data_IF_080645322322
#
_entry.id   IF_080645322322
#
_cell.length_a   1.000
_cell.length_b   1.000
_cell.length_c   1.000
_cell.angle_alpha   90.00
_cell.angle_beta   90.00
_cell.angle_gamma   90.00
#
_symmetry.space_group_name_H-M   'P 1'
#
loop_
_entity.id
_entity.type
_entity.pdbx_description
1 polymer ?
#
# COMPACT_ATOMS: atom_id res chain seq x y z
N UNK A 1 14.61 0.49 2.39
CA UNK A 1 13.53 0.38 3.78
C UNK A 1 13.76 1.87 4.48
N UNK A 2 13.78 2.50 3.99
CA UNK A 2 14.56 4.07 5.17
C UNK A 2 13.64 5.21 5.37
N UNK A 3 12.99 4.72 3.85
CA UNK A 3 11.90 5.73 3.89
C UNK A 3 10.19 5.25 4.28
N UNK A 4 10.39 4.59 4.94
CA UNK A 4 9.26 3.65 5.53
C UNK A 4 9.00 3.89 6.67
N UNK A 5 7.80 4.91 7.22
CA UNK A 5 7.47 4.84 8.88
C UNK A 5 6.56 3.94 9.08
N UNK A 6 6.45 2.58 9.47
CA UNK A 6 6.35 1.66 9.36
C UNK A 6 5.39 0.99 11.35
N UNK A 7 5.33 0.28 11.60
CA UNK A 7 5.42 -0.42 13.01
C UNK A 7 6.81 0.05 13.61
N UNK A 8 7.41 0.04 13.17
CA UNK A 8 8.91 0.30 13.77
C UNK A 8 9.23 1.37 14.37
N UNK A 9 8.50 2.54 13.87
CA UNK A 9 8.80 3.76 14.79
C UNK A 9 7.58 3.84 15.11
N UNK A 10 6.09 3.28 15.47
CA UNK A 10 4.55 3.76 15.76
C UNK A 10 3.92 2.34 16.36
N UNK A 11 4.83 1.58 16.46
CA UNK A 11 3.90 0.33 17.52
C UNK A 11 2.64 -0.53 16.16
N UNK A 12 2.03 -1.13 16.77
CA UNK A 12 1.43 -2.24 16.47
C UNK A 12 0.06 -1.15 16.19
N UNK A 13 -0.55 -1.36 14.49
CA UNK A 13 -1.45 -1.03 14.45
C UNK A 13 -2.98 -1.76 14.81
N UNK A 14 -3.97 -1.23 16.08
CA UNK A 14 -5.25 -1.75 16.42
C UNK A 14 -5.97 -2.01 15.48
N UNK A 15 -6.81 -3.63 15.28
CA UNK A 15 -7.46 -4.00 14.37
C UNK A 15 -9.01 -3.24 13.71
N UNK A 16 -9.29 -2.47 14.53
CA UNK A 16 -10.62 -1.33 14.07
C UNK A 16 -9.70 -0.33 12.98
N UNK A 17 -8.26 -0.34 12.70
CA UNK A 17 -8.09 0.64 11.98
C UNK A 17 -7.48 0.09 10.41
N UNK A 18 -7.81 -1.36 10.29
CA UNK A 18 -7.58 -1.82 9.31
C UNK A 18 -8.76 -1.75 8.59
N UNK A 19 -8.60 -1.04 7.26
CA UNK A 19 -9.95 -1.06 6.04
C UNK A 19 -9.86 -1.89 5.11
N UNK A 20 -8.95 -2.14 4.64
CA UNK A 20 -9.17 -3.44 3.96
C UNK A 20 -7.57 -3.89 3.24
N UNK A 21 -7.88 -4.27 2.07
CA UNK A 21 -6.68 -5.21 1.05
C UNK A 21 -6.74 -4.02 -0.27
N UNK A 22 -5.40 -3.62 -0.46
CA UNK A 22 -5.16 -3.08 -1.52
C UNK A 22 -5.15 -4.35 -2.36
N UNK A 23 -6.18 -4.46 -3.68
CA UNK A 23 -6.05 -5.33 -4.75
C UNK A 23 -6.13 -5.53 -6.03
N UNK A 24 -6.06 -3.88 -6.54
CA UNK A 24 -5.52 -3.52 -7.78
C UNK A 24 -5.28 -1.87 -7.99
N UNK A 25 -4.42 -1.65 -8.77
CA UNK A 25 -4.35 -0.79 -10.05
C UNK A 25 -5.06 -0.04 -10.60
N UNK A 26 -5.66 0.81 -10.33
CA UNK A 26 -6.84 1.57 -11.56
C UNK A 26 -5.86 2.43 -12.29
N UNK A 27 -4.71 2.95 -11.89
CA UNK A 27 -4.18 3.97 -12.68
C UNK A 27 -2.77 4.24 -12.08
N UNK A 28 -1.97 4.84 -13.20
CA UNK A 28 -0.45 4.87 -13.14
C UNK A 28 -0.02 6.13 -13.87
N UNK A 29 -0.18 7.51 -13.84
CA UNK A 29 0.18 7.96 -14.89
C UNK A 29 2.04 8.19 -15.26
N UNK A 30 2.67 7.20 -14.49
CA UNK A 30 4.09 7.54 -14.72
C UNK A 30 4.29 6.50 -15.90
N UNK A 31 4.04 5.05 -15.83
CA UNK A 31 3.87 3.73 -16.01
C UNK A 31 2.62 3.14 -16.32
N UNK A 32 2.05 3.76 -17.61
CA UNK A 32 1.33 3.28 -18.21
C UNK A 32 0.91 1.81 -18.41
N UNK A 33 2.28 0.90 -18.26
CA UNK A 33 2.45 -0.61 -18.48
C UNK A 33 2.04 -1.37 -16.90
N UNK A 34 1.92 -0.58 -16.06
CA UNK A 34 1.41 -1.11 -14.84
C UNK A 34 0.16 -1.03 -13.92
N UNK A 35 -1.01 -0.11 -15.43
CA UNK A 35 -2.13 -0.21 -15.05
C UNK A 35 -2.82 -1.96 -14.53
N UNK A 36 -3.44 -2.49 -13.89
CA UNK A 36 -3.86 -3.82 -14.12
C UNK A 36 -3.79 -4.51 -12.98
N UNK A 37 -4.19 -5.95 -13.10
CA UNK A 37 -3.68 -6.96 -11.86
C UNK A 37 -2.75 -7.21 -12.01
N UNK A 38 -1.58 -6.61 -11.40
CA UNK A 38 -0.16 -6.53 -11.58
C UNK A 38 0.14 -6.61 -10.18
N UNK A 39 -0.23 -7.72 -9.55
CA UNK A 39 0.27 -7.96 -7.89
C UNK A 39 1.14 -9.08 -7.90
#
# INVERSE_FOLDING_TARGET
RDNSRDSRYWGFVPDNQIVGKAFFVWMNFSELKRIGLSI
#
